data_IF_318454586042
#
_entry.id   IF_318454586042
#
_cell.length_a   1.000
_cell.length_b   1.000
_cell.length_c   1.000
_cell.angle_alpha   90.00
_cell.angle_beta   90.00
_cell.angle_gamma   90.00
#
_symmetry.space_group_name_H-M   'P 1'
#
loop_
_entity.id
_entity.type
_entity.pdbx_description
1 polymer ?
#
# COMPACT_ATOMS: atom_id res chain seq x y z
N UNK A 1 -59.71 6.49 14.86
CA UNK A 1 -59.89 6.74 13.77
C UNK A 1 -58.38 7.46 13.50
N UNK A 2 -57.08 7.09 13.60
CA UNK A 2 -56.30 6.46 12.34
C UNK A 2 -56.15 7.60 11.57
N UNK A 3 -54.52 8.24 11.44
CA UNK A 3 -53.87 8.62 11.15
C UNK A 3 -52.41 9.00 11.14
N UNK A 4 -51.53 7.99 11.76
CA UNK A 4 -50.23 8.41 12.36
C UNK A 4 -49.88 7.11 11.31
N UNK A 5 -48.76 7.59 10.50
CA UNK A 5 -47.76 6.61 9.82
C UNK A 5 -47.72 6.67 7.79
N UNK A 6 -47.18 7.78 7.63
CA UNK A 6 -46.81 7.87 6.31
C UNK A 6 -45.33 8.83 5.89
N UNK A 7 -45.00 9.52 6.80
CA UNK A 7 -43.73 10.16 6.62
C UNK A 7 -42.61 9.47 6.67
N UNK A 8 -42.36 8.15 7.01
CA UNK A 8 -40.90 7.65 7.17
C UNK A 8 -40.41 6.85 6.29
N UNK A 9 -41.65 6.39 5.11
CA UNK A 9 -40.99 5.74 3.66
C UNK A 9 -40.12 6.05 2.57
N UNK A 10 -40.11 7.68 2.53
CA UNK A 10 -39.81 8.47 1.69
C UNK A 10 -38.25 8.76 1.60
N UNK A 11 -37.80 8.75 2.47
CA UNK A 11 -36.71 9.07 2.64
C UNK A 11 -35.18 8.11 2.47
N UNK A 12 -35.56 6.81 2.66
CA UNK A 12 -34.60 5.81 2.69
C UNK A 12 -34.70 5.18 1.14
N UNK A 13 -36.06 5.34 0.00
CA UNK A 13 -35.73 5.12 -1.14
C UNK A 13 -35.20 6.13 -1.89
N UNK A 14 -34.54 7.11 -1.51
CA UNK A 14 -33.51 8.56 -2.37
C UNK A 14 -32.39 7.76 -2.07
N UNK A 15 -31.73 7.46 -1.11
CA UNK A 15 -30.27 7.07 -0.87
C UNK A 15 -29.94 5.28 -1.63
N UNK A 16 -31.38 5.25 -1.99
CA UNK A 16 -31.10 3.66 -2.54
C UNK A 16 -30.73 3.49 -3.97
N UNK A 17 -31.38 4.78 -4.58
CA UNK A 17 -31.17 5.07 -6.48
C UNK A 17 -29.85 5.28 -6.50
N UNK A 18 -28.70 6.44 -5.98
CA UNK A 18 -28.13 6.54 -6.26
C UNK A 18 -26.30 5.46 -6.72
N UNK A 19 -27.24 4.48 -6.51
CA UNK A 19 -26.21 3.11 -6.54
C UNK A 19 -26.15 1.94 -7.91
N UNK A 20 -27.20 2.62 -8.91
CA UNK A 20 -27.13 2.28 -9.90
C UNK A 20 -27.46 2.67 -11.32
N UNK A 21 -26.64 3.93 -11.20
CA UNK A 21 -26.62 4.50 -12.95
C UNK A 21 -25.44 5.20 -13.27
N UNK A 22 -24.44 4.30 -13.51
CA UNK A 22 -23.15 4.92 -14.05
C UNK A 22 -21.56 4.01 -14.12
N UNK A 23 -22.45 2.78 -14.74
CA UNK A 23 -20.93 1.91 -14.84
C UNK A 23 -20.54 2.25 -16.32
N UNK A 24 -19.07 2.96 -15.48
CA UNK A 24 -17.80 4.03 -15.90
C UNK A 24 -17.16 2.70 -15.23
N UNK A 25 -15.98 2.29 -16.40
CA UNK A 25 -15.14 0.80 -15.76
C UNK A 25 -13.70 1.47 -15.21
N UNK A 26 -14.17 3.07 -14.95
CA UNK A 26 -13.49 4.18 -13.60
C UNK A 26 -13.74 3.78 -12.52
N UNK A 27 -15.29 3.66 -12.42
CA UNK A 27 -15.74 3.23 -10.78
C UNK A 27 -15.93 1.84 -10.23
N UNK A 28 -15.50 0.73 -10.99
CA UNK A 28 -15.41 -0.54 -10.33
C UNK A 28 -13.44 -0.57 -10.10
N UNK A 29 -12.67 0.33 -10.94
CA UNK A 29 -11.28 0.30 -10.56
C UNK A 29 -10.97 1.57 -9.68
N UNK A 30 -12.14 2.15 -9.25
CA UNK A 30 -11.77 2.83 -8.04
C UNK A 30 -12.19 2.58 -6.26
N UNK A 31 -13.23 1.24 -7.04
CA UNK A 31 -14.19 0.52 -5.69
C UNK A 31 -12.64 -0.42 -5.33
N UNK A 32 -11.90 -0.98 -6.39
CA UNK A 32 -11.34 -2.22 -6.13
C UNK A 32 -9.44 -1.76 -5.49
N UNK A 33 -9.37 -0.14 -6.27
CA UNK A 33 -8.28 -0.11 -5.48
C UNK A 33 -8.70 0.42 -4.30
N UNK A 34 -10.08 0.93 -3.67
CA UNK A 34 -10.05 1.74 -2.45
C UNK A 34 -10.59 -0.08 -1.47
N UNK A 35 -10.64 -0.90 -1.56
CA UNK A 35 -10.64 -2.55 -1.40
C UNK A 35 -9.33 -3.24 -1.25
N UNK A 36 -8.66 -2.83 -2.38
CA UNK A 36 -7.35 -3.20 -1.87
C UNK A 36 -6.50 -2.37 -0.72
N UNK A 37 -6.46 -1.49 -0.70
CA UNK A 37 -5.61 -0.35 0.34
C UNK A 37 -6.61 -0.59 1.75
N UNK A 38 -7.57 -0.69 1.88
CA UNK A 38 -8.19 -1.43 2.75
C UNK A 38 -7.77 -2.43 3.49
N UNK A 39 -7.09 -3.93 2.73
CA UNK A 39 -7.17 -5.21 3.00
C UNK A 39 -5.49 -4.69 3.65
N UNK A 40 -4.37 -3.91 2.54
CA UNK A 40 -3.35 -3.12 3.08
C UNK A 40 -3.22 -2.78 4.43
N UNK A 41 -4.18 -2.05 4.83
CA UNK A 41 -4.56 -1.15 5.95
C UNK A 41 -4.77 -2.21 7.06
N UNK A 42 -5.35 -3.11 7.12
CA UNK A 42 -5.84 -3.95 7.94
C UNK A 42 -4.60 -4.76 8.28
N UNK A 43 -3.66 -5.24 7.58
CA UNK A 43 -2.75 -5.68 7.66
C UNK A 43 -1.50 -4.65 8.26
N UNK A 44 -1.30 -3.75 7.61
CA UNK A 44 -0.28 -3.31 8.45
C UNK A 44 -0.89 -3.05 9.93
N UNK A 45 -1.92 -2.95 10.09
CA UNK A 45 -2.51 -2.73 11.91
C UNK A 45 -2.55 -4.32 12.56
N UNK A 46 -2.77 -5.35 11.78
CA UNK A 46 -2.36 -6.89 11.69
C UNK A 46 -0.68 -6.90 12.97
N UNK A 47 0.07 -6.52 11.67
CA UNK A 47 1.74 -6.55 11.52
C UNK A 47 1.76 -5.26 13.28
N UNK A 48 1.50 -4.12 13.64
CA UNK A 48 1.61 -3.49 14.10
C UNK A 48 1.29 -3.97 15.65
N UNK A 49 0.11 -4.82 15.54
CA UNK A 49 -0.18 -5.08 16.68
C UNK A 49 0.66 -6.26 17.46
N UNK A 50 0.66 -7.39 16.54
CA UNK A 50 1.82 -8.47 16.60
C UNK A 50 3.23 -8.11 16.83
N UNK A 51 4.05 -6.92 15.93
CA UNK A 51 5.25 -7.11 16.71
C UNK A 51 5.19 -6.59 18.00
N UNK A 52 4.47 -5.78 18.76
CA UNK A 52 4.51 -5.19 20.31
C UNK A 52 4.15 -6.90 21.11
N UNK A 53 3.32 -7.89 20.53
CA UNK A 53 2.89 -8.66 21.33
C UNK A 53 4.22 -9.72 21.20
N UNK A 54 5.19 -9.66 19.91
CA UNK A 54 6.34 -10.63 19.85
C UNK A 54 7.46 -10.16 20.68
N UNK A 55 7.70 -9.16 20.79
CA UNK A 55 8.98 -8.25 21.75
C UNK A 55 8.96 -8.92 23.21
N UNK A 56 8.29 -9.78 23.64
CA UNK A 56 8.37 -10.14 25.27
C UNK A 56 8.85 -11.40 25.41
N UNK A 57 8.76 -12.15 23.99
CA UNK A 57 9.61 -13.58 24.12
C UNK A 57 11.02 -13.45 23.56
N UNK A 58 11.76 -14.12 24.15
CA UNK A 58 13.35 -14.45 23.87
C UNK A 58 13.83 -15.28 22.89
N UNK A 59 12.44 -16.12 22.32
CA UNK A 59 12.80 -17.29 21.28
C UNK A 59 13.20 -15.91 20.18
N UNK A 60 12.46 -15.44 20.00
CA UNK A 60 12.10 -14.08 18.51
C UNK A 60 13.17 -13.69 18.15
N UNK A 61 13.61 -13.01 19.80
CA UNK A 61 14.55 -12.09 19.84
C UNK A 61 15.74 -13.04 18.75
N UNK A 62 16.23 -14.16 19.11
CA UNK A 62 16.85 -14.85 18.63
C UNK A 62 16.40 -15.25 16.93
N UNK A 63 15.20 -15.17 16.46
CA UNK A 63 14.80 -15.33 15.09
C UNK A 63 15.22 -13.66 14.39
N UNK A 64 14.60 -12.45 15.00
CA UNK A 64 14.90 -11.60 14.59
C UNK A 64 16.46 -11.33 14.24
N UNK A 65 17.31 -11.75 15.15
CA UNK A 65 18.57 -11.64 14.86
C UNK A 65 19.16 -12.62 13.78
N UNK A 66 18.46 -13.42 13.24
CA UNK A 66 18.59 -14.40 12.20
C UNK A 66 18.72 -13.66 10.89
N UNK A 67 17.22 -12.43 10.55
CA UNK A 67 16.51 -11.99 10.06
C UNK A 67 17.40 -10.69 9.85
N UNK A 68 18.49 -10.56 10.22
CA UNK A 68 19.09 -9.13 9.82
C UNK A 68 20.01 -8.93 9.18
N UNK A 69 21.05 -10.09 8.97
CA UNK A 69 21.93 -10.40 7.78
C UNK A 69 21.17 -10.29 5.86
N UNK A 70 19.49 -11.14 6.20
CA UNK A 70 18.90 -11.50 4.66
C UNK A 70 17.91 -10.17 4.37
N UNK A 71 17.70 -9.24 5.60
CA UNK A 71 16.78 -8.02 5.73
C UNK A 71 17.89 -7.03 4.93
N UNK A 72 19.51 -6.71 5.19
CA UNK A 72 20.67 -6.03 4.76
C UNK A 72 20.50 -6.17 3.59
N UNK A 73 20.50 -8.01 3.00
CA UNK A 73 20.94 -7.92 1.59
C UNK A 73 19.75 -7.40 1.10
N UNK A 74 18.23 -7.56 1.05
CA UNK A 74 16.85 -7.11 0.62
C UNK A 74 17.39 -5.97 0.66
N UNK A 75 17.68 -5.37 1.14
CA UNK A 75 17.43 -3.79 1.17
C UNK A 75 18.42 -3.51 0.34
N UNK A 76 20.25 -3.90 -0.01
CA UNK A 76 20.65 -3.05 -0.86
C UNK A 76 20.00 -3.72 -2.55
N UNK A 77 19.59 -5.15 -2.58
CA UNK A 77 19.17 -5.19 -3.89
C UNK A 77 17.67 -4.59 -4.26
N UNK A 78 16.88 -4.09 -3.20
CA UNK A 78 15.78 -2.81 -3.04
C UNK A 78 16.25 -1.44 -4.05
N UNK A 79 17.72 -1.22 -2.88
CA UNK A 79 18.24 0.17 -3.36
C UNK A 79 19.06 0.04 -4.84
N UNK A 80 19.19 -0.90 -5.33
CA UNK A 80 19.58 -1.12 -6.74
C UNK A 80 18.62 -1.13 -8.03
N UNK A 81 17.64 -1.55 -7.72
CA UNK A 81 16.28 -1.76 -7.98
C UNK A 81 15.79 -0.22 -7.95
N UNK A 82 15.56 0.44 -7.24
CA UNK A 82 15.09 1.68 -7.15
C UNK A 82 15.54 2.63 -7.66
N UNK A 83 17.33 2.50 -8.03
CA UNK A 83 18.18 3.58 -8.64
C UNK A 83 17.77 2.98 -9.87
N UNK A 84 17.47 1.79 -10.76
CA UNK A 84 16.80 1.20 -12.10
C UNK A 84 15.70 1.60 -12.18
N UNK A 85 14.62 1.74 -11.46
CA UNK A 85 13.49 2.31 -11.76
C UNK A 85 13.27 4.04 -11.49
N UNK A 86 14.05 5.01 -11.31
CA UNK A 86 14.51 6.12 -10.54
C UNK A 86 14.75 6.24 -12.07
N UNK A 87 15.81 6.09 -13.00
CA UNK A 87 16.40 6.37 -13.88
C UNK A 87 15.72 5.79 -15.09
N UNK A 88 14.72 4.71 -15.00
CA UNK A 88 13.79 4.72 -16.35
C UNK A 88 12.71 5.41 -16.24
N UNK A 89 12.42 5.66 -14.71
CA UNK A 89 11.13 6.74 -14.91
C UNK A 89 11.16 8.20 -15.17
N UNK A 90 12.32 8.82 -14.81
CA UNK A 90 12.95 9.90 -15.35
C UNK A 90 12.96 9.83 -16.53
N UNK A 91 13.55 9.00 -17.48
CA UNK A 91 13.22 9.15 -18.92
C UNK A 91 12.09 9.14 -19.47
N UNK A 92 10.55 8.55 -18.76
CA UNK A 92 9.63 8.49 -19.06
C UNK A 92 8.49 9.72 -18.66
N UNK A 93 9.00 10.52 -17.45
CA UNK A 93 8.51 11.71 -16.61
C UNK A 93 8.57 12.97 -17.83
N UNK A 94 9.94 12.90 -18.85
CA UNK A 94 10.33 13.89 -20.01
C UNK A 94 9.38 13.85 -20.70
N UNK A 95 8.78 12.47 -21.04
CA UNK A 95 8.14 12.23 -22.44
C UNK A 95 6.83 13.15 -22.38
N UNK A 96 5.99 13.72 -23.22
CA UNK A 96 5.20 14.59 -23.62
C UNK A 96 3.81 14.37 -23.07
N UNK A 97 3.83 12.27 -23.58
CA UNK A 97 2.58 11.29 -22.91
C UNK A 97 2.05 11.57 -21.66
N UNK A 98 1.25 11.65 -21.28
CA UNK A 98 0.72 11.37 -19.97
C UNK A 98 0.25 9.75 -20.17
N UNK A 99 1.09 8.85 -19.46
CA UNK A 99 0.76 8.07 -19.04
C UNK A 99 0.67 7.20 -17.41
N UNK A 100 0.24 5.47 -17.04
CA UNK A 100 0.67 5.29 -15.95
C UNK A 100 2.24 4.78 -15.91
N UNK A 101 3.13 4.87 -16.90
CA UNK A 101 4.14 4.74 -16.64
C UNK A 101 5.16 5.86 -16.07
N UNK A 102 4.37 7.03 -15.94
CA UNK A 102 5.16 7.90 -15.07
C UNK A 102 5.49 7.80 -13.69
N UNK A 103 4.39 7.01 -13.37
CA UNK A 103 4.37 6.10 -11.82
C UNK A 103 5.49 5.26 -11.59
N UNK A 104 6.40 5.30 -12.54
CA UNK A 104 7.89 4.33 -12.33
C UNK A 104 8.39 5.02 -11.69
N UNK A 105 8.79 6.21 -11.59
CA UNK A 105 9.39 6.88 -11.15
C UNK A 105 9.29 7.07 -9.25
N UNK A 106 7.89 7.34 -9.18
CA UNK A 106 7.49 7.17 -7.71
C UNK A 106 7.61 5.86 -7.20
N UNK A 107 7.19 5.18 -7.89
CA UNK A 107 7.57 3.63 -7.58
C UNK A 107 9.09 3.48 -7.27
N UNK A 108 9.99 4.24 -7.98
CA UNK A 108 11.26 3.97 -7.49
C UNK A 108 11.72 4.68 -6.00
N UNK A 109 11.25 5.54 -6.09
CA UNK A 109 11.01 6.80 -4.65
C UNK A 109 10.35 5.66 -4.05
N UNK A 110 9.25 4.88 -3.98
CA UNK A 110 9.15 4.20 -2.50
C UNK A 110 9.83 2.63 -2.57
N UNK A 111 10.42 2.51 -3.43
CA UNK A 111 11.17 0.93 -3.12
C UNK A 111 12.41 1.99 -2.59
N UNK A 112 13.20 2.80 -2.67
CA UNK A 112 14.19 3.94 -2.23
C UNK A 112 13.79 3.76 -0.38
N UNK A 113 12.42 4.23 0.09
CA UNK A 113 12.13 4.20 1.33
C UNK A 113 12.01 2.94 1.82
N UNK A 114 11.00 1.98 1.21
CA UNK A 114 11.26 1.00 1.58
C UNK A 114 12.62 0.33 2.10
N UNK A 115 13.58 0.23 1.11
CA UNK A 115 15.16 -0.28 1.15
C UNK A 115 15.58 0.40 2.50
N UNK A 116 15.14 1.40 2.74
CA UNK A 116 16.16 2.50 3.66
C UNK A 116 15.47 2.23 5.06
N UNK A 117 13.91 2.19 5.02
CA UNK A 117 13.34 1.17 6.34
C UNK A 117 13.93 0.24 6.72
N UNK A 118 13.71 -0.84 5.77
CA UNK A 118 14.46 -2.27 6.24
C UNK A 118 15.96 -2.32 6.71
N UNK A 119 16.88 -1.32 6.24
CA UNK A 119 18.40 -1.30 6.76
C UNK A 119 18.19 -0.41 7.59
N UNK A 120 17.36 0.25 8.26
CA UNK A 120 16.95 1.07 9.74
C UNK A 120 16.52 -0.14 10.44
N UNK A 121 15.87 -0.43 9.99
CA UNK A 121 15.14 -1.86 10.98
C UNK A 121 16.23 -3.12 11.32
N UNK A 122 17.22 -3.24 10.73
CA UNK A 122 17.91 -4.33 10.54
C UNK A 122 18.49 -4.22 11.31
N UNK A 123 19.34 -2.47 11.74
CA UNK A 123 20.78 -1.71 12.51
C UNK A 123 19.86 -0.84 13.37
N UNK A 124 18.94 -1.16 13.74
CA UNK A 124 18.09 0.02 15.00
C UNK A 124 18.08 -1.13 16.09
N UNK A 125 18.37 -0.57 17.37
CA UNK A 125 18.06 -1.47 18.31
C UNK A 125 16.32 -1.97 18.51
N UNK A 126 16.43 -2.79 19.18
CA UNK A 126 14.93 -3.59 19.50
C UNK A 126 14.16 -2.64 19.55
N UNK A 127 14.09 -1.48 20.40
CA UNK A 127 12.95 -0.76 20.76
C UNK A 127 12.33 0.16 19.87
N UNK A 128 13.49 0.43 18.72
CA UNK A 128 12.65 0.82 17.84
C UNK A 128 12.30 0.18 16.41
N UNK A 129 12.70 -1.30 16.55
CA UNK A 129 12.58 -2.36 15.19
C UNK A 129 10.83 -2.00 15.11
N UNK A 130 9.81 -1.81 16.07
CA UNK A 130 8.68 -1.94 16.08
C UNK A 130 7.95 -0.67 14.65
N UNK A 131 8.79 0.78 15.48
CA UNK A 131 8.83 1.78 14.67
C UNK A 131 8.93 1.48 12.85
N UNK A 132 10.29 1.28 12.89
CA UNK A 132 10.60 0.93 11.66
C UNK A 132 9.84 -0.42 10.88
N UNK A 133 9.37 -1.47 11.64
CA UNK A 133 8.76 -2.74 10.81
C UNK A 133 7.63 -2.01 10.61
N UNK A 134 6.79 -0.81 10.80
CA UNK A 134 5.61 -0.18 11.11
C UNK A 134 5.11 0.47 8.80
N UNK A 135 6.64 1.40 9.28
CA UNK A 135 7.07 1.94 8.49
C UNK A 135 7.40 1.36 6.99
N UNK A 136 7.93 0.06 7.21
CA UNK A 136 8.23 -0.90 6.59
C UNK A 136 6.85 -1.54 5.76
N UNK A 137 6.25 -2.12 6.41
CA UNK A 137 4.82 -2.52 6.15
C UNK A 137 3.68 -1.12 5.32
N UNK A 138 3.79 -0.11 5.68
CA UNK A 138 2.46 1.12 4.70
C UNK A 138 3.74 1.18 3.29
N UNK A 139 5.48 1.42 3.25
CA UNK A 139 6.09 1.03 2.08
C UNK A 139 5.46 0.17 1.20
N UNK A 140 5.85 -1.16 1.93
CA UNK A 140 5.02 -2.24 0.86
C UNK A 140 3.41 -1.95 0.76
N UNK A 141 2.97 -1.46 1.13
CA UNK A 141 1.67 -1.43 0.66
C UNK A 141 1.78 -0.49 -0.22
N UNK A 142 2.21 1.18 0.17
CA UNK A 142 2.39 2.04 -1.00
C UNK A 142 2.57 1.19 -2.59
N UNK A 143 3.79 0.61 -2.18
CA UNK A 143 4.48 -0.02 -3.58
C UNK A 143 4.17 -0.80 -4.14
N UNK A 144 3.16 -1.78 -3.43
CA UNK A 144 1.77 -2.68 -4.08
C UNK A 144 1.06 -1.83 -5.10
N UNK A 145 0.33 -0.89 -4.10
CA UNK A 145 -0.66 -0.37 -4.65
C UNK A 145 -0.28 0.74 -6.10
N UNK A 146 0.59 1.31 -5.93
CA UNK A 146 1.45 1.55 -7.28
C UNK A 146 1.89 0.53 -8.60
N UNK A 147 2.28 -0.36 -8.16
CA UNK A 147 2.33 -1.42 -8.73
C UNK A 147 1.12 -1.91 -9.61
N UNK A 148 0.07 -1.96 -8.74
CA UNK A 148 -1.47 -2.25 -9.21
C UNK A 148 -2.23 -1.53 -10.46
N UNK A 149 -1.84 0.27 -10.04
CA UNK A 149 -1.77 1.13 -10.90
C UNK A 149 -1.57 1.22 -12.26
N UNK A 150 -0.04 0.51 -12.26
CA UNK A 150 0.61 0.60 -13.15
C UNK A 150 0.49 -0.55 -13.99
N UNK A 151 0.21 -1.75 -13.52
CA UNK A 151 0.12 -2.69 -14.27
C UNK A 151 -1.89 -2.64 -14.76
N UNK A 152 -2.46 -2.29 -13.68
CA UNK A 152 -3.99 -2.62 -14.06
C UNK A 152 -4.30 -1.02 -14.80
N UNK A 153 -3.53 0.05 -14.86
CA UNK A 153 -3.93 1.07 -16.24
C UNK A 153 -3.47 0.50 -17.32
N UNK A 154 -2.93 -0.44 -17.47
CA UNK A 154 -2.46 -1.31 -18.78
C UNK A 154 -3.22 -1.98 -19.33
N UNK A 155 -4.18 -2.70 -18.21
CA UNK A 155 -5.40 -3.39 -19.03
C UNK A 155 -6.70 -2.65 -19.04
N UNK A 156 -6.47 -1.26 -18.85
CA UNK A 156 -7.99 -0.53 -18.75
C UNK A 156 -7.51 0.68 -20.48
N UNK A 157 -6.46 0.71 -21.17
CA UNK A 157 -6.67 0.87 -22.46
C UNK A 157 -7.25 0.09 -23.51
N UNK A 158 -8.52 -0.01 -23.30
CA UNK A 158 -8.99 0.03 -24.59
C UNK A 158 -9.18 0.99 -25.70
#
# INVERSE_FOLDING_TARGET
MTHAGQRGARLTALAAVSVSTGCSGRDEALYSLGGFLFVIFLLVIAMTYLVKHLHEREDIKALISRLTAPALALSWILFALSVGTMITGTRVLWSETFGPEKLSFFLGVMLFLLAYFIRRWALSPMEEKGHFARLTSISIGFSLAMLYVIFGASAIRL
#
